data_IF_534682195900
#
_entry.id   IF_534682195900
#
_cell.length_a   1.000
_cell.length_b   1.000
_cell.length_c   1.000
_cell.angle_alpha   90.00
_cell.angle_beta   90.00
_cell.angle_gamma   90.00
#
_symmetry.space_group_name_H-M   'P 1'
#
loop_
_entity.id
_entity.type
_entity.pdbx_description
1 polymer ?
#
# COMPACT_ATOMS: atom_id res chain seq x y z
N UNK A 1 -17.66 -7.54 -2.94
CA UNK A 1 -18.85 -8.02 -3.09
C UNK A 1 -18.68 -8.86 -4.40
N UNK A 2 -17.61 -7.50 -5.59
CA UNK A 2 -17.38 -8.74 -6.81
C UNK A 2 -16.00 -8.99 -6.52
N UNK A 3 -15.15 -8.80 -6.04
CA UNK A 3 -13.84 -8.95 -5.83
C UNK A 3 -13.08 -10.35 -5.49
N UNK A 4 -14.00 -11.48 -5.68
CA UNK A 4 -13.93 -13.03 -5.66
C UNK A 4 -15.13 -13.70 -6.23
N UNK A 5 -15.29 -13.04 -7.38
CA UNK A 5 -16.06 -13.70 -8.41
C UNK A 5 -15.56 -13.75 -9.97
N UNK A 6 -14.63 -13.07 -10.26
CA UNK A 6 -14.40 -13.09 -11.25
C UNK A 6 -12.79 -12.67 -11.32
N UNK A 7 -12.10 -12.27 -12.34
CA UNK A 7 -10.35 -12.33 -12.34
C UNK A 7 -10.48 -10.40 -12.44
N UNK A 8 -10.64 -9.69 -11.67
CA UNK A 8 -10.48 -8.52 -11.56
C UNK A 8 -9.35 -8.13 -11.56
N UNK A 9 -9.18 -6.58 -12.52
CA UNK A 9 -7.72 -5.73 -12.51
C UNK A 9 -8.47 -4.75 -11.87
N UNK A 10 -7.57 -3.67 -11.01
CA UNK A 10 -7.87 -2.61 -10.39
C UNK A 10 -7.37 -1.64 -11.22
N UNK A 11 -8.02 -1.02 -12.08
CA UNK A 11 -7.75 -0.02 -12.97
C UNK A 11 -7.26 1.80 -12.29
N UNK A 12 -6.10 1.94 -12.61
CA UNK A 12 -6.23 3.44 -12.82
C UNK A 12 -5.79 3.84 -13.88
N UNK A 13 -7.03 3.66 -15.36
CA UNK A 13 -6.63 3.59 -16.43
C UNK A 13 -6.78 5.02 -16.60
N UNK A 14 -7.10 5.18 -18.37
CA UNK A 14 -7.14 6.77 -19.21
C UNK A 14 -8.17 7.77 -18.29
N UNK A 15 -8.85 7.10 -18.42
CA UNK A 15 -10.09 7.28 -17.57
C UNK A 15 -10.38 8.40 -16.28
N UNK A 16 -9.27 8.34 -15.23
CA UNK A 16 -8.52 9.21 -14.65
C UNK A 16 -8.06 9.96 -14.45
N UNK A 17 -7.68 10.52 -15.79
CA UNK A 17 -6.51 11.36 -16.31
C UNK A 17 -6.34 11.85 -17.72
N UNK A 18 -7.97 11.92 -18.27
CA UNK A 18 -8.00 12.52 -19.68
C UNK A 18 -8.59 13.66 -19.34
N UNK A 19 -8.92 14.32 -20.38
CA UNK A 19 -8.97 16.24 -20.58
C UNK A 19 -10.02 16.52 -19.05
N UNK A 20 -9.99 17.73 -18.70
CA UNK A 20 -10.93 18.12 -17.90
C UNK A 20 -10.88 17.37 -16.15
N UNK A 21 -10.00 16.39 -16.37
CA UNK A 21 -10.15 15.41 -14.71
C UNK A 21 -8.78 15.75 -14.31
N UNK A 22 -7.28 16.25 -14.74
CA UNK A 22 -6.23 16.69 -14.26
C UNK A 22 -5.37 15.01 -14.06
N UNK A 23 -4.22 15.07 -13.41
CA UNK A 23 -3.37 14.19 -13.09
C UNK A 23 -4.21 13.53 -11.73
N UNK A 24 -3.64 12.43 -11.61
CA UNK A 24 -4.00 11.75 -9.97
C UNK A 24 -2.75 12.45 -9.05
N UNK A 25 -1.61 13.00 -9.54
CA UNK A 25 -1.02 13.48 -8.40
C UNK A 25 -2.47 14.72 -7.84
N UNK A 26 -2.27 15.69 -8.73
CA UNK A 26 -3.50 17.15 -8.59
C UNK A 26 -4.71 16.50 -7.76
N UNK A 27 -5.30 15.69 -8.08
CA UNK A 27 -6.19 15.17 -7.04
C UNK A 27 -5.76 14.97 -5.70
N UNK A 28 -5.05 14.40 -5.28
CA UNK A 28 -4.38 14.08 -4.10
C UNK A 28 -4.50 16.02 -3.06
N UNK A 29 -5.29 15.23 -2.11
CA UNK A 29 -5.39 16.74 -1.07
C UNK A 29 -4.14 16.73 -0.24
N UNK A 30 -4.31 18.56 -0.07
CA UNK A 30 -3.41 18.88 0.97
C UNK A 30 -2.36 19.54 -0.10
N UNK A 31 -1.14 19.74 0.45
CA UNK A 31 0.21 20.67 -0.19
C UNK A 31 0.82 19.53 -0.62
N UNK A 32 2.03 20.05 -0.89
CA UNK A 32 2.68 19.36 -2.38
C UNK A 32 3.36 17.80 -1.87
N UNK A 33 3.75 18.02 -0.36
CA UNK A 33 4.05 17.18 0.87
C UNK A 33 3.44 16.56 1.00
N UNK A 34 1.92 16.49 1.28
CA UNK A 34 0.66 15.51 1.07
C UNK A 34 0.29 14.91 -0.10
N UNK A 35 0.24 15.37 -1.31
CA UNK A 35 -0.03 14.94 -2.08
C UNK A 35 0.64 13.93 -2.60
N UNK A 36 2.09 14.04 -2.62
CA UNK A 36 3.07 13.05 -2.68
C UNK A 36 3.08 11.73 -1.85
N UNK A 37 2.77 12.28 -0.75
CA UNK A 37 2.17 10.82 0.47
C UNK A 37 1.26 10.43 0.51
N UNK A 38 0.27 10.83 -0.13
CA UNK A 38 -0.95 10.01 -0.20
C UNK A 38 -1.09 9.08 -1.60
N UNK A 39 -0.26 9.80 -2.66
CA UNK A 39 -0.04 9.15 -3.74
C UNK A 39 0.62 7.55 -3.50
N UNK A 40 1.87 7.84 -2.39
CA UNK A 40 1.99 6.53 -2.18
C UNK A 40 1.39 5.42 -1.34
N UNK A 41 1.02 6.19 -0.35
CA UNK A 41 -0.21 5.46 0.39
C UNK A 41 -1.11 4.73 -0.85
N UNK A 42 -1.63 5.29 -1.56
CA UNK A 42 -2.86 4.75 -2.24
C UNK A 42 -2.05 3.75 -3.13
N UNK A 43 -0.80 3.94 -3.64
CA UNK A 43 -0.32 3.10 -4.76
C UNK A 43 -0.04 1.77 -3.41
N UNK A 44 0.49 1.82 -2.69
CA UNK A 44 1.14 0.69 -1.63
C UNK A 44 -0.29 -0.12 -0.90
N UNK A 45 -1.79 0.55 -0.86
CA UNK A 45 -2.90 0.11 -0.67
C UNK A 45 -2.99 -0.81 -1.83
N UNK A 46 -3.24 -0.38 -3.04
CA UNK A 46 -3.67 -0.62 -4.07
C UNK A 46 -2.99 -2.21 -4.65
N UNK A 47 -1.25 -1.70 -4.81
CA UNK A 47 -0.93 -3.07 -4.28
C UNK A 47 -1.06 -4.63 -3.42
N UNK A 48 -1.28 -3.91 -2.66
CA UNK A 48 -1.37 -5.13 -1.82
C UNK A 48 -3.64 -5.56 -1.32
N UNK A 49 -3.88 -4.68 -1.91
CA UNK A 49 -5.40 -5.05 -2.46
C UNK A 49 -5.65 -6.08 -3.49
N UNK A 50 -6.53 -7.16 -2.97
CA UNK A 50 -6.77 -8.27 -4.50
C UNK A 50 -6.93 -7.40 -5.10
N UNK A 51 -6.57 -8.33 -6.17
CA UNK A 51 -6.90 -8.21 -7.95
C UNK A 51 -5.80 -7.64 -8.96
N UNK A 52 -5.56 -7.73 -10.13
CA UNK A 52 -4.49 -7.30 -10.63
C UNK A 52 -4.20 -5.73 -10.60
N UNK A 53 -3.18 -5.27 -11.46
CA UNK A 53 -2.52 -3.87 -11.10
C UNK A 53 -2.89 -3.06 -12.29
N UNK A 54 -3.36 -2.23 -12.88
CA UNK A 54 -3.10 -1.46 -14.16
C UNK A 54 -2.76 0.10 -13.55
N UNK A 55 -2.11 0.70 -13.72
CA UNK A 55 -1.64 2.22 -14.65
C UNK A 55 -1.12 2.81 -15.42
N UNK A 56 -1.99 3.72 -15.94
CA UNK A 56 -2.15 4.08 -17.34
C UNK A 56 -0.63 5.26 -17.08
N UNK A 57 -0.11 4.88 -18.57
CA UNK A 57 1.30 5.93 -18.34
C UNK A 57 1.34 7.24 -17.76
N UNK A 58 2.64 7.58 -17.83
CA UNK A 58 3.28 8.65 -16.69
C UNK A 58 2.27 8.50 -15.20
N UNK A 59 1.42 7.70 -14.46
CA UNK A 59 1.35 7.54 -13.28
C UNK A 59 2.22 6.65 -12.59
N UNK A 60 3.46 6.23 -12.79
CA UNK A 60 4.55 5.83 -12.26
C UNK A 60 5.18 6.35 -11.72
N UNK A 61 5.43 7.00 -12.57
CA UNK A 61 6.07 8.45 -11.67
C UNK A 61 5.75 9.65 -11.51
N UNK A 62 4.38 9.25 -11.51
CA UNK A 62 3.31 11.13 -10.75
C UNK A 62 3.75 12.16 -11.86
N UNK A 63 2.90 11.74 -13.19
CA UNK A 63 2.97 12.92 -14.19
C UNK A 63 2.10 14.27 -13.73
N UNK A 64 2.59 15.03 -13.70
CA UNK A 64 2.01 16.52 -13.46
C UNK A 64 0.76 17.10 -14.04
N UNK A 65 0.98 16.59 -15.02
CA UNK A 65 -0.19 17.14 -16.09
C UNK A 65 -1.33 15.91 -15.98
N UNK A 66 -2.39 16.03 -16.89
CA UNK A 66 -3.56 15.19 -17.43
C UNK A 66 -2.99 14.76 -18.86
N UNK A 67 -3.24 13.48 -19.08
CA UNK A 67 -3.00 12.58 -20.00
C UNK A 67 -3.25 13.47 -21.60
N UNK A 68 -2.27 13.45 -22.69
CA UNK A 68 -2.74 14.05 -23.71
C UNK A 68 -2.33 13.15 -25.12
N UNK A 69 -2.73 13.05 -25.95
CA UNK A 69 -2.64 12.09 -26.84
C UNK A 69 -1.50 13.12 -27.96
N UNK A 70 -1.60 14.50 -27.68
CA UNK A 70 -0.90 15.34 -28.96
C UNK A 70 0.44 15.58 -28.22
N UNK A 71 1.06 15.00 -26.87
CA UNK A 71 2.01 15.17 -26.28
C UNK A 71 2.92 14.35 -25.69
N UNK A 72 3.86 14.01 -25.72
CA UNK A 72 4.81 12.74 -24.83
C UNK A 72 4.89 13.12 -23.27
N UNK A 73 4.71 12.23 -22.66
CA UNK A 73 4.95 11.91 -21.31
C UNK A 73 5.98 13.15 -20.52
N UNK A 74 5.97 13.49 -19.57
CA UNK A 74 6.82 14.83 -18.83
C UNK A 74 8.19 14.25 -18.62
N UNK A 75 8.78 13.48 -18.84
CA UNK A 75 10.03 12.23 -19.04
C UNK A 75 11.25 13.47 -17.76
N UNK A 76 10.86 14.83 -18.29
CA UNK A 76 12.05 15.20 -17.35
C UNK A 76 11.63 15.72 -15.73
N UNK A 77 10.10 15.11 -15.28
CA UNK A 77 9.83 15.44 -14.33
C UNK A 77 10.75 14.12 -13.16
N UNK A 78 11.41 13.05 -13.92
CA UNK A 78 12.29 12.24 -13.23
C UNK A 78 13.61 12.78 -12.39
N UNK A 79 14.07 14.03 -12.63
CA UNK A 79 15.02 15.08 -12.47
C UNK A 79 14.88 15.42 -11.27
N UNK A 80 13.25 15.38 -10.47
CA UNK A 80 13.04 15.45 -9.58
C UNK A 80 12.89 14.24 -8.25
N UNK A 81 13.44 14.52 -7.20
CA UNK A 81 13.40 13.80 -6.04
C UNK A 81 12.40 13.09 -6.13
N UNK A 82 11.76 13.60 -5.90
CA UNK A 82 9.93 13.35 -5.63
C UNK A 82 9.28 12.41 -6.28
N UNK A 83 9.34 12.38 -7.37
CA UNK A 83 8.87 12.03 -8.88
C UNK A 83 9.42 10.33 -8.88
N UNK A 84 11.27 10.54 -8.84
CA UNK A 84 11.80 9.38 -9.15
C UNK A 84 11.47 8.36 -7.44
N UNK A 85 10.69 8.99 -6.64
CA UNK A 85 10.63 8.01 -5.18
C UNK A 85 9.29 7.82 -5.58
N UNK A 86 8.13 8.27 -6.39
CA UNK A 86 7.04 7.56 -6.62
C UNK A 86 7.29 6.04 -7.56
N UNK A 87 8.17 7.01 -8.63
CA UNK A 87 8.72 5.26 -9.55
C UNK A 87 9.60 4.52 -8.81
N UNK A 88 9.83 4.91 -7.83
CA UNK A 88 11.10 3.91 -7.46
C UNK A 88 9.88 2.55 -6.28
N UNK A 89 8.94 3.96 -5.85
CA UNK A 89 7.63 2.82 -5.09
C UNK A 89 6.77 1.49 -5.67
N UNK A 90 6.67 2.05 -7.01
CA UNK A 90 5.72 1.59 -7.94
C UNK A 90 7.05 0.46 -8.30
N UNK A 91 8.43 0.12 -8.83
CA UNK A 91 9.06 -0.64 -8.87
C UNK A 91 9.23 -1.50 -7.63
N UNK A 92 9.46 -1.09 -6.64
CA UNK A 92 9.42 -2.44 -5.40
C UNK A 92 8.28 -2.92 -5.19
N UNK A 93 7.00 -2.18 -5.13
CA UNK A 93 5.62 -2.85 -5.03
C UNK A 93 5.58 -3.76 -6.17
N UNK A 94 5.98 -3.83 -7.33
CA UNK A 94 5.78 -4.29 -8.91
C UNK A 94 6.48 -5.70 -8.50
N UNK A 95 8.16 -5.42 -7.62
CA UNK A 95 8.67 -7.08 -7.05
C UNK A 95 8.38 -7.34 -5.81
N UNK A 96 7.79 -6.88 -4.78
CA UNK A 96 7.67 -7.55 -3.86
C UNK A 96 6.51 -8.22 -3.97
N UNK A 97 5.22 -7.85 -4.96
CA UNK A 97 3.99 -7.90 -5.52
C UNK A 97 4.12 -9.93 -6.00
N UNK A 98 5.16 -9.39 -7.03
CA UNK A 98 6.09 -11.13 -7.31
C UNK A 98 6.76 -11.93 -6.49
N UNK A 99 7.44 -11.41 -5.17
CA UNK A 99 8.07 -12.22 -4.43
C UNK A 99 6.99 -12.87 -3.11
N UNK A 100 6.19 -12.16 -3.02
CA UNK A 100 5.20 -12.15 -2.10
C UNK A 100 4.05 -13.01 -2.73
N UNK A 101 3.91 -14.89 -2.30
CA UNK A 101 3.22 -15.60 -2.97
C UNK A 101 1.05 -15.30 -1.85
N UNK A 102 1.47 -14.67 -0.83
CA UNK A 102 0.38 -13.96 -0.50
C UNK A 102 -0.48 -12.94 -1.20
N UNK A 103 0.00 -11.70 -1.92
CA UNK A 103 -0.02 -10.99 -2.77
C UNK A 103 -0.79 -11.24 -4.73
N UNK A 104 -0.76 -12.36 -4.84
CA UNK A 104 -1.05 -12.91 -6.15
C UNK A 104 -1.68 -14.13 -6.31
N UNK A 105 -1.16 -14.91 -5.49
CA UNK A 105 -1.98 -16.97 -5.70
C UNK A 105 -3.82 -16.62 -5.69
N UNK A 106 -3.69 -16.33 -4.68
CA UNK A 106 -5.26 -16.12 -4.26
C UNK A 106 -6.17 -14.63 -4.31
N UNK A 107 -5.79 -13.95 -5.35
CA UNK A 107 -6.36 -13.02 -5.49
C UNK A 107 -7.61 -12.62 -5.81
N UNK A 108 -8.40 -14.24 -6.01
CA UNK A 108 -9.56 -13.91 -6.77
C UNK A 108 -10.32 -14.87 -5.75
N UNK A 109 -9.49 -15.27 -4.61
CA UNK A 109 -10.33 -16.68 -3.83
C UNK A 109 -10.69 -15.62 -2.68
N UNK A 110 -11.78 -15.67 -2.00
CA UNK A 110 -12.25 -15.09 -0.67
C UNK A 110 -11.17 -15.65 0.37
N UNK A 111 -10.38 -16.70 0.57
CA UNK A 111 -9.79 -17.17 1.82
C UNK A 111 -8.39 -16.57 1.34
N UNK A 112 -8.12 -15.87 0.40
CA UNK A 112 -6.95 -14.72 0.40
C UNK A 112 -6.70 -13.39 0.67
N UNK A 113 -7.84 -12.97 1.16
CA UNK A 113 -8.40 -11.64 2.04
C UNK A 113 -8.86 -12.11 3.08
N UNK A 114 -8.81 -10.83 4.10
CA UNK A 114 -9.66 -10.63 5.44
C UNK A 114 -9.04 -9.62 6.19
N UNK A 115 -10.02 -8.74 5.90
CA UNK A 115 -10.16 -7.64 6.38
C UNK A 115 -9.65 -7.51 8.36
N UNK A 116 -8.89 -6.96 8.47
CA UNK A 116 -8.40 -6.67 10.19
C UNK A 116 -8.98 -5.32 10.98
N UNK A 117 -8.91 -4.64 9.95
CA UNK A 117 -9.86 -3.30 10.68
C UNK A 117 -9.93 -1.92 9.55
N UNK A 118 -11.28 -2.15 9.32
CA UNK A 118 -12.51 -1.23 8.62
C UNK A 118 -13.06 -0.30 8.19
N UNK A 119 -13.98 -0.20 10.10
CA UNK A 119 -14.62 0.81 10.72
C UNK A 119 -13.93 1.94 11.24
N UNK A 120 -12.46 2.09 11.95
CA UNK A 120 -11.56 3.12 12.42
C UNK A 120 -11.71 4.75 11.68
N UNK A 121 -13.27 4.98 11.74
CA UNK A 121 -13.26 6.21 11.03
C UNK A 121 -12.71 7.34 11.75
N UNK A 122 -12.26 7.61 12.75
CA UNK A 122 -11.84 8.19 13.36
C UNK A 122 -10.40 8.79 13.12
N UNK A 123 -9.44 7.84 12.85
CA UNK A 123 -8.26 7.86 12.28
C UNK A 123 -7.94 7.57 11.02
N UNK A 124 -8.77 7.17 10.24
CA UNK A 124 -8.81 6.56 9.06
C UNK A 124 -7.84 5.51 8.54
N UNK A 125 -8.12 4.76 9.43
CA UNK A 125 -6.89 3.64 9.59
C UNK A 125 -7.87 2.29 8.72
N UNK A 126 -6.94 1.74 8.00
CA UNK A 126 -7.32 0.59 7.27
C UNK A 126 -6.35 -0.63 7.48
N UNK A 127 -6.57 -2.22 8.00
CA UNK A 127 -5.51 -3.22 7.59
C UNK A 127 -6.67 -4.81 7.38
N UNK A 128 -5.53 -4.83 6.76
CA UNK A 128 -6.08 -6.52 6.06
C UNK A 128 -5.04 -7.67 5.86
N UNK A 129 -5.17 -8.58 6.05
CA UNK A 129 -4.56 -9.73 5.63
C UNK A 129 -4.73 -10.10 4.04
N UNK A 130 -3.61 -10.78 4.02
CA UNK A 130 -3.31 -11.48 2.61
C UNK A 130 -2.80 -13.18 2.90
N UNK A 131 -3.11 -14.40 1.93
CA UNK A 131 -3.05 -15.12 2.07
C UNK A 131 -2.36 -15.85 0.94
N UNK A 132 -1.03 -17.04 0.61
CA UNK A 132 -1.04 -17.46 -0.50
C UNK A 132 -1.87 -18.91 -0.27
N UNK A 133 -1.08 -19.57 -1.13
CA UNK A 133 -1.20 -21.09 -0.99
C UNK A 133 -0.19 -21.59 0.15
N UNK A 134 -0.42 -22.88 0.16
CA UNK A 134 0.06 -23.87 1.38
C UNK A 134 1.59 -22.96 1.49
N UNK A 135 2.19 -22.77 2.94
CA UNK A 135 3.07 -22.79 3.45
C UNK A 135 4.12 -21.04 2.79
N UNK A 136 2.53 -20.39 2.28
CA UNK A 136 3.10 -18.96 2.10
C UNK A 136 2.88 -17.99 3.11
N UNK A 137 3.85 -17.65 3.58
CA UNK A 137 3.91 -16.72 4.78
C UNK A 137 2.58 -15.83 4.85
N UNK A 138 1.82 -15.35 5.41
CA UNK A 138 0.73 -13.93 5.63
C UNK A 138 1.35 -12.66 5.44
N UNK A 139 0.24 -11.76 5.14
CA UNK A 139 1.14 -10.75 4.69
C UNK A 139 -0.17 -9.52 5.34
N UNK A 140 0.16 -8.80 5.97
CA UNK A 140 -0.52 -7.91 6.79
C UNK A 140 -0.19 -6.52 5.58
N UNK A 141 -1.37 -5.66 5.60
CA UNK A 141 -1.48 -4.54 4.59
C UNK A 141 -1.87 -3.56 6.06
N UNK A 142 -1.25 -2.31 6.54
CA UNK A 142 -1.55 -1.50 7.65
C UNK A 142 -1.65 0.34 6.36
N UNK A 143 -2.71 0.59 6.09
CA UNK A 143 -2.71 2.17 6.20
C UNK A 143 -3.59 2.71 6.82
N UNK A 144 -2.61 4.49 6.66
CA UNK A 144 -3.30 5.53 7.51
C UNK A 144 -2.94 6.78 6.76
N UNK A 145 -4.83 7.08 6.44
CA UNK A 145 -4.94 7.77 5.30
C UNK A 145 -5.08 9.41 6.18
N UNK A 146 -4.47 9.64 7.15
CA UNK A 146 -4.44 11.05 7.75
C UNK A 146 -2.92 11.04 8.06
N UNK A 147 -2.82 12.60 7.55
CA UNK A 147 -1.56 13.41 7.84
C UNK A 147 -0.81 13.45 9.63
N UNK A 148 -1.82 12.42 10.16
CA UNK A 148 -1.32 12.50 11.68
C UNK A 148 -0.55 10.89 12.14
N UNK A 149 0.58 11.23 12.53
CA UNK A 149 1.89 10.01 12.64
C UNK A 149 0.47 9.14 14.17
N UNK A 150 0.56 7.79 13.88
CA UNK A 150 -0.05 6.67 15.05
C UNK A 150 0.74 6.02 15.72
N UNK A 151 1.45 6.11 16.66
CA UNK A 151 2.65 5.45 18.02
C UNK A 151 1.75 4.54 18.65
N UNK A 152 1.76 3.03 18.60
CA UNK A 152 1.35 2.45 19.71
C UNK A 152 0.01 1.73 18.97
N UNK A 153 0.03 1.86 17.84
CA UNK A 153 -1.87 1.59 17.01
C UNK A 153 -1.65 0.10 16.96
N UNK A 154 -2.79 -0.58 18.01
CA UNK A 154 -2.56 -2.32 17.94
C UNK A 154 -3.28 -2.67 16.41
N UNK A 155 -2.83 -3.50 16.54
CA UNK A 155 -3.23 -4.71 15.58
C UNK A 155 -3.45 -6.07 14.98
N UNK A 156 -4.36 -6.52 14.81
CA UNK A 156 -4.17 -8.31 15.26
C UNK A 156 -3.81 -8.78 13.78
N UNK A 157 -2.96 -10.06 14.87
CA UNK A 157 -2.22 -10.66 14.13
C UNK A 157 -2.55 -12.39 14.14
N UNK A 158 -2.67 -13.09 12.66
CA UNK A 158 -2.89 -14.85 12.64
C UNK A 158 -2.03 -15.29 13.41
N UNK A 159 -0.54 -15.04 13.94
CA UNK A 159 0.67 -15.51 14.06
C UNK A 159 1.54 -15.05 14.69
N UNK A 160 1.56 -15.44 16.11
CA UNK A 160 2.53 -15.10 17.23
C UNK A 160 4.33 -15.00 16.38
N UNK A 161 5.38 -14.07 16.78
CA UNK A 161 6.43 -13.95 16.77
C UNK A 161 6.98 -12.64 15.81
N UNK A 162 7.62 -12.63 14.93
CA UNK A 162 8.81 -12.08 13.92
C UNK A 162 7.70 -11.49 12.78
N UNK A 163 7.36 -10.21 12.64
CA UNK A 163 6.98 -9.71 11.49
C UNK A 163 7.51 -8.62 10.82
N UNK A 164 8.49 -8.94 9.28
CA UNK A 164 9.53 -8.10 9.32
C UNK A 164 8.83 -7.09 8.17
N UNK A 165 8.55 -5.81 8.13
CA UNK A 165 8.44 -5.09 7.39
C UNK A 165 9.38 -4.90 6.18
N UNK A 166 8.23 -5.25 4.66
CA UNK A 166 8.87 -5.17 3.44
C UNK A 166 8.55 -4.47 2.87
N UNK A 167 7.94 -3.10 2.71
CA UNK A 167 7.41 -1.89 2.42
C UNK A 167 6.71 -0.96 3.83
N UNK A 168 7.59 -0.17 3.30
CA UNK A 168 7.21 1.82 3.85
C UNK A 168 7.17 2.17 2.95
N UNK A 169 6.04 3.27 2.78
CA UNK A 169 5.55 3.80 1.50
C UNK A 169 6.42 5.20 2.12
N UNK A 170 5.81 5.56 3.56
CA UNK A 170 6.99 7.02 4.06
C UNK A 170 8.80 6.64 4.10
N UNK A 171 8.74 5.75 3.82
CA UNK A 171 10.46 5.45 3.92
C UNK A 171 11.19 6.64 3.08
N UNK A 172 12.62 7.08 3.09
CA UNK A 172 13.20 8.25 2.99
C UNK A 172 13.44 7.32 1.23
N UNK A 173 13.99 6.20 0.93
CA UNK A 173 13.79 6.07 -0.27
C UNK A 173 12.82 6.18 -1.54
N UNK A 174 11.77 6.72 -0.72
CA UNK A 174 10.60 6.59 -1.60
C UNK A 174 10.25 8.39 -1.31
N UNK A 175 11.33 9.51 -0.92
CA UNK A 175 10.68 10.88 -0.64
C UNK A 175 10.05 10.83 0.54
N UNK A 176 9.79 10.11 1.34
CA UNK A 176 9.24 10.06 2.52
C UNK A 176 9.94 10.52 3.58
N UNK A 177 9.14 10.33 5.24
CA UNK A 177 9.86 10.92 6.45
C UNK A 177 10.49 9.96 7.14
N UNK A 178 10.06 8.55 6.59
CA UNK A 178 10.97 7.73 7.29
C UNK A 178 10.21 7.49 8.96
N UNK A 179 9.21 6.96 8.90
CA UNK A 179 8.13 6.88 9.95
C UNK A 179 8.18 5.65 9.49
N UNK A 180 8.71 5.28 10.97
CA UNK A 180 7.81 3.19 10.81
C UNK A 180 8.69 2.69 12.19
N UNK A 181 8.48 1.34 11.76
CA UNK A 181 8.80 0.37 13.24
C UNK A 181 10.37 -0.19 13.04
N UNK A 182 11.07 0.35 12.20
CA UNK A 182 12.73 -0.15 12.14
C UNK A 182 13.11 -1.18 11.45
N UNK A 183 12.05 -2.01 10.49
CA UNK A 183 12.41 -2.91 9.90
C UNK A 183 11.30 -4.14 10.44
N UNK A 184 10.82 -4.12 11.38
CA UNK A 184 10.56 -4.94 12.22
C UNK A 184 9.49 -4.86 13.38
N UNK A 185 8.49 -5.84 13.22
CA UNK A 185 7.12 -5.94 14.71
C UNK A 185 7.49 -6.82 15.09
N UNK A 186 7.25 -7.65 16.66
CA UNK A 186 6.85 -8.42 17.02
C UNK A 186 5.53 -8.67 17.63
N UNK A 187 4.88 -9.60 17.11
CA UNK A 187 3.46 -9.87 17.58
C UNK A 187 3.61 -11.12 18.98
N UNK A 188 2.68 -10.97 19.97
CA UNK A 188 2.19 -11.70 21.20
C UNK A 188 0.74 -12.14 21.11
N UNK A 189 0.88 -13.19 21.96
CA UNK A 189 -0.66 -13.66 22.51
C UNK A 189 -1.55 -12.79 22.51
N UNK A 190 -2.66 -13.20 22.46
CA UNK A 190 -4.07 -11.96 22.80
C UNK A 190 -4.58 -11.62 21.63
N UNK A 191 -6.35 -12.11 21.80
CA UNK A 191 -7.02 -11.25 20.68
C UNK A 191 -7.14 -10.16 20.77
N UNK A 192 -7.32 -9.73 19.51
CA UNK A 192 -7.32 -8.45 19.12
C UNK A 192 -7.63 -7.95 17.83
N UNK A 193 -8.83 -7.93 17.50
CA UNK A 193 -9.20 -7.70 16.04
C UNK A 193 -9.68 -9.06 15.41
N UNK A 194 -10.27 -9.96 16.06
CA UNK A 194 -10.55 -10.80 15.72
C UNK A 194 -9.26 -12.10 15.52
N UNK A 195 -8.29 -11.72 15.87
CA UNK A 195 -6.88 -12.23 15.56
C UNK A 195 -6.43 -12.78 16.97
N UNK A 196 -5.62 -13.97 17.29
CA UNK A 196 -5.36 -14.90 17.86
C UNK A 196 -4.13 -14.11 18.94
N UNK A 197 -3.34 -12.97 18.12
CA UNK A 197 -2.40 -12.46 18.25
C UNK A 197 -2.31 -11.00 18.47
N UNK A 198 -1.23 -9.62 18.52
CA UNK A 198 -1.52 -8.68 18.71
C UNK A 198 -0.13 -7.92 18.45
N UNK A 199 -0.10 -7.19 17.45
CA UNK A 199 1.22 -5.81 17.50
C UNK A 199 0.59 -4.66 18.40
N UNK A 200 1.83 -3.90 18.25
CA UNK A 200 1.63 -2.20 18.73
C UNK A 200 2.24 -1.64 17.46
N UNK A 201 1.91 -0.95 16.55
CA UNK A 201 2.29 -0.62 15.68
C UNK A 201 2.68 1.20 15.60
N UNK A 202 3.71 1.46 14.85
CA UNK A 202 3.92 3.07 14.67
C UNK A 202 3.73 2.85 13.07
N UNK A 203 2.65 4.05 12.71
CA UNK A 203 1.88 3.98 11.71
C UNK A 203 2.61 5.65 11.50
N UNK A 204 2.78 5.69 10.10
CA UNK A 204 3.50 6.58 9.27
C UNK A 204 2.46 7.74 9.12
N UNK A 205 2.09 9.37 8.97
CA UNK A 205 1.66 10.19 8.04
C UNK A 205 0.91 9.72 6.83
N UNK A 206 0.33 9.84 6.31
CA UNK A 206 -0.22 9.62 4.97
C UNK A 206 0.60 8.25 4.09
N UNK A 207 0.53 6.95 5.07
CA UNK A 207 1.56 5.76 4.41
C UNK A 207 0.78 4.63 4.76
N UNK A 208 1.39 3.56 3.83
CA UNK A 208 1.09 2.18 4.07
C UNK A 208 1.99 1.29 4.01
N UNK A 209 1.84 0.60 5.34
CA UNK A 209 3.07 -0.48 5.56
C UNK A 209 2.11 -1.68 5.07
N UNK A 210 3.40 -2.62 4.65
CA UNK A 210 2.81 -4.15 4.67
C UNK A 210 4.26 -4.47 5.45
N UNK A 211 4.22 -5.93 6.26
CA UNK A 211 4.75 -6.39 7.02
C UNK A 211 4.38 -8.00 6.81
N UNK A 212 5.71 -9.50 6.47
CA UNK A 212 5.53 -10.03 6.05
C UNK A 212 5.81 -11.22 7.61
N UNK A 213 5.20 -12.49 7.97
CA UNK A 213 5.30 -13.16 9.14
C UNK A 213 6.69 -13.91 8.14
N UNK A 214 7.84 -14.14 9.38
CA UNK A 214 9.20 -14.22 9.24
C UNK A 214 9.34 -15.71 8.96
N UNK A 215 8.18 -16.47 9.08
CA UNK A 215 7.99 -18.12 9.48
C UNK A 215 8.95 -19.06 10.54
N UNK A 216 9.26 -18.41 11.15
CA UNK A 216 9.96 -18.68 12.77
C UNK A 216 9.48 -18.44 13.68
N UNK A 217 8.94 -19.50 14.16
CA UNK A 217 8.58 -19.75 15.66
C UNK A 217 9.79 -19.70 16.65
#
# INVERSE_FOLDING_TARGET
>A
MYAFTENFVLPLSHDEVVHGKGSLLARMPGDEWQRFASLRAYYAFMWAYPGKKLLFMGQEFAQGVEWNVGTGLEWPLLDAGRHRGIQALVRDCNRLYREQRALHERDCEPDGFRWVEVDDRERSVFAWLRFGGDGAPPVVAIANFTPVPREGYRIGLPLPGRWREILNSDAAAYGGSDGGNAGVVDSHPGESHGQPCFADVSLPPLGTLWLVHDGRA
#
